data_IF_321694426543
#
_entry.id   IF_321694426543
#
_cell.length_a   1.000
_cell.length_b   1.000
_cell.length_c   1.000
_cell.angle_alpha   90.00
_cell.angle_beta   90.00
_cell.angle_gamma   90.00
#
_symmetry.space_group_name_H-M   'P 1'
#
loop_
_entity.id
_entity.type
_entity.pdbx_description
1 polymer ?
#
# COMPACT_ATOMS: atom_id res chain seq x y z
N UNK A 1 14.00 12.99 8.86
CA UNK A 1 14.32 11.65 7.88
C UNK A 1 13.05 11.80 6.82
N UNK A 2 13.59 12.06 5.57
CA UNK A 2 12.59 12.94 4.62
C UNK A 2 12.27 11.08 3.67
N UNK A 3 11.29 11.08 3.74
CA UNK A 3 10.43 9.61 3.15
C UNK A 3 9.59 10.26 2.50
N UNK A 4 10.15 9.51 0.91
CA UNK A 4 9.12 9.54 -0.37
C UNK A 4 8.53 8.29 -0.51
N UNK A 5 7.08 8.46 -0.80
CA UNK A 5 6.08 6.88 -0.78
C UNK A 5 4.75 7.24 -1.94
N UNK A 6 4.93 6.05 -2.62
CA UNK A 6 3.80 5.98 -4.09
C UNK A 6 3.59 4.82 -3.56
N UNK A 7 2.18 5.09 -4.24
CA UNK A 7 0.85 3.63 -3.71
C UNK A 7 0.32 4.19 -5.27
N UNK A 8 0.09 3.22 -6.24
CA UNK A 8 -0.48 3.07 -7.30
C UNK A 8 -1.56 1.43 -7.39
N UNK A 9 -1.53 1.08 -6.14
CA UNK A 9 -2.31 -0.29 -5.97
C UNK A 9 -3.68 -0.48 -6.64
N UNK A 10 -4.37 1.01 -6.56
CA UNK A 10 -5.92 0.96 -6.53
C UNK A 10 -6.42 1.59 -8.30
N UNK A 11 -7.31 2.08 -8.29
CA UNK A 11 -7.98 3.55 -9.49
C UNK A 11 -7.40 4.67 -8.72
N UNK A 12 -7.32 5.12 -7.35
CA UNK A 12 -6.86 6.01 -7.00
C UNK A 12 -5.78 5.52 -6.34
N UNK A 13 -4.67 6.72 -6.77
CA UNK A 13 -3.53 6.54 -6.22
C UNK A 13 -3.10 7.37 -5.22
N UNK A 14 -2.05 7.66 -4.80
CA UNK A 14 -1.29 8.81 -4.04
C UNK A 14 0.06 8.52 -4.00
N UNK A 15 0.44 9.89 -3.67
CA UNK A 15 2.30 10.34 -3.14
C UNK A 15 2.38 10.70 -1.83
N UNK A 16 3.44 10.48 -1.42
CA UNK A 16 3.51 11.12 0.13
C UNK A 16 4.87 12.25 0.08
N UNK A 17 5.37 13.25 0.89
CA UNK A 17 6.11 13.20 1.29
C UNK A 17 6.32 13.32 3.30
N UNK A 18 6.90 12.73 3.51
CA UNK A 18 6.76 12.92 5.38
C UNK A 18 8.33 13.56 5.79
N UNK A 19 8.04 14.38 6.82
CA UNK A 19 9.59 13.78 7.76
C UNK A 19 9.23 13.74 8.98
N UNK A 20 10.19 12.72 9.77
CA UNK A 20 9.82 11.95 10.69
C UNK A 20 8.88 11.27 11.07
N UNK A 21 8.49 10.53 9.87
CA UNK A 21 6.94 10.33 10.16
C UNK A 21 5.47 11.62 9.57
N UNK A 22 5.89 12.95 10.02
CA UNK A 22 4.81 13.42 9.67
C UNK A 22 4.86 14.29 8.22
N UNK A 23 3.31 14.29 7.94
CA UNK A 23 2.94 14.36 6.52
C UNK A 23 3.45 15.70 6.16
N UNK A 24 4.16 16.15 5.29
CA UNK A 24 4.48 17.30 4.93
C UNK A 24 3.32 17.49 3.87
N UNK A 25 3.50 16.26 2.86
CA UNK A 25 1.76 16.64 1.83
C UNK A 25 1.79 15.20 1.01
N UNK A 26 0.72 14.95 0.97
CA UNK A 26 -0.30 13.78 0.33
C UNK A 26 -0.67 14.57 -1.14
N UNK A 27 -0.48 14.42 -2.26
CA UNK A 27 -1.24 14.58 -3.05
C UNK A 27 -2.15 12.80 -4.18
N UNK A 28 -2.87 12.95 -4.49
CA UNK A 28 -4.01 11.87 -4.84
C UNK A 28 -4.03 12.25 -6.27
N UNK A 29 -3.52 11.04 -7.12
CA UNK A 29 -3.40 10.60 -8.18
C UNK A 29 -4.84 9.88 -8.75
N UNK A 30 -5.35 10.57 -10.36
CA UNK A 30 -6.27 9.45 -10.63
C UNK A 30 -5.63 9.54 -12.07
N UNK A 31 -5.60 8.92 -12.63
CA UNK A 31 -4.90 8.40 -14.34
C UNK A 31 -5.72 7.57 -14.83
N UNK A 32 -6.97 7.39 -15.59
CA UNK A 32 -7.67 6.25 -16.28
C UNK A 32 -6.56 6.18 -17.59
N UNK A 33 -5.93 6.79 -18.35
CA UNK A 33 -4.72 6.13 -19.10
C UNK A 33 -3.90 5.23 -18.14
N UNK A 34 -3.66 5.15 -17.04
CA UNK A 34 -2.39 4.73 -16.11
C UNK A 34 -1.72 5.16 -15.66
N UNK A 35 -1.05 4.97 -14.27
CA UNK A 35 -0.31 6.11 -13.55
C UNK A 35 0.94 6.33 -14.44
N UNK A 36 1.67 5.74 -14.96
CA UNK A 36 2.81 5.57 -15.44
C UNK A 36 3.14 6.57 -16.22
N UNK A 37 2.04 7.58 -17.31
CA UNK A 37 2.18 8.71 -17.70
C UNK A 37 2.01 9.65 -17.35
N UNK A 38 1.74 9.50 -15.81
CA UNK A 38 1.30 11.01 -14.60
C UNK A 38 2.66 11.04 -13.41
N UNK A 39 3.13 9.93 -13.14
CA UNK A 39 3.74 9.51 -12.07
C UNK A 39 4.95 10.49 -11.62
N UNK A 40 6.03 10.50 -12.87
CA UNK A 40 6.99 11.31 -12.31
C UNK A 40 6.77 12.77 -12.31
N UNK A 41 5.66 13.35 -13.33
CA UNK A 41 5.59 14.58 -13.04
C UNK A 41 4.54 15.27 -11.85
N UNK A 42 4.05 13.98 -11.26
CA UNK A 42 3.69 14.68 -10.38
C UNK A 42 4.31 14.22 -8.97
N UNK A 43 5.15 13.29 -8.66
CA UNK A 43 6.32 13.30 -8.15
C UNK A 43 7.07 14.87 -8.15
N UNK A 44 7.46 15.25 -9.20
CA UNK A 44 8.56 16.53 -9.73
C UNK A 44 7.38 17.88 -9.08
N UNK A 45 6.04 17.85 -9.14
CA UNK A 45 4.98 18.95 -8.33
C UNK A 45 5.40 18.72 -7.09
N UNK A 46 5.01 17.34 -6.31
CA UNK A 46 4.88 17.16 -4.71
C UNK A 46 6.23 17.76 -4.13
N UNK A 47 7.39 17.45 -4.53
CA UNK A 47 8.23 17.68 -4.26
C UNK A 47 8.60 19.01 -4.31
N UNK A 48 8.77 19.76 -5.26
CA UNK A 48 8.21 21.39 -5.42
C UNK A 48 7.83 21.90 -4.17
N UNK A 49 6.49 21.67 -4.37
CA UNK A 49 5.45 22.13 -3.15
C UNK A 49 6.33 21.72 -1.89
N UNK A 50 6.49 20.74 -1.51
CA UNK A 50 7.18 20.61 -0.07
C UNK A 50 8.44 21.37 0.15
N UNK A 51 9.01 21.86 -1.19
CA UNK A 51 10.59 22.56 -1.37
C UNK A 51 11.46 21.77 -0.78
N UNK A 52 11.44 20.22 -1.23
CA UNK A 52 12.18 19.16 -0.98
C UNK A 52 12.80 18.56 -2.22
N UNK A 53 14.12 18.54 -2.26
CA UNK A 53 15.04 18.03 -3.50
C UNK A 53 15.21 16.81 -3.28
N UNK A 54 14.49 15.94 -4.46
CA UNK A 54 14.85 14.41 -4.94
C UNK A 54 16.28 13.53 -3.82
N UNK A 55 16.59 14.55 -4.51
CA UNK A 55 18.69 14.07 -3.60
C UNK A 55 18.51 14.33 -1.80
N UNK A 56 17.45 15.17 -1.35
CA UNK A 56 17.14 15.19 0.33
C UNK A 56 16.47 13.71 0.86
N UNK A 57 15.71 13.21 0.10
CA UNK A 57 15.43 11.75 0.76
C UNK A 57 16.37 11.04 1.01
N UNK A 58 15.73 10.60 2.22
CA UNK A 58 16.65 9.38 3.08
C UNK A 58 16.05 8.33 2.70
N UNK A 59 14.70 7.90 2.51
CA UNK A 59 13.98 6.61 2.54
C UNK A 59 12.55 6.71 1.54
N UNK A 60 13.09 5.89 0.66
CA UNK A 60 11.85 5.54 -0.53
C UNK A 60 11.10 4.32 -0.65
N UNK A 61 9.78 4.34 -0.42
CA UNK A 61 8.22 3.56 0.11
C UNK A 61 7.59 3.34 -1.61
N UNK A 62 7.09 2.19 -1.57
CA UNK A 62 6.13 1.69 -2.37
C UNK A 62 5.11 0.65 -2.03
N UNK A 63 3.88 1.05 -2.19
CA UNK A 63 3.00 -0.15 -1.95
C UNK A 63 2.93 -1.55 -2.77
N UNK A 64 2.76 -2.77 -2.53
CA UNK A 64 3.21 -3.64 -2.93
C UNK A 64 2.14 -4.23 -3.15
N UNK A 65 1.04 -3.66 -3.38
CA UNK A 65 -0.42 -4.53 -3.29
C UNK A 65 -1.11 -5.39 -2.10
N UNK A 66 -1.93 -6.08 -2.03
CA UNK A 66 -2.74 -6.30 -2.71
C UNK A 66 -3.22 -5.20 -3.79
N UNK A 67 -3.69 -5.57 -5.11
CA UNK A 67 -4.33 -4.40 -5.85
C UNK A 67 -3.88 -4.76 -7.39
N UNK A 68 -3.91 -3.59 -8.43
CA UNK A 68 -3.91 -3.86 -9.68
C UNK A 68 -2.58 -3.83 -9.76
N UNK A 69 -2.46 -5.32 -11.00
CA UNK A 69 -1.34 -5.76 -10.90
C UNK A 69 -0.20 -5.24 -11.87
N UNK A 70 -1.26 -3.83 -13.05
CA UNK A 70 -0.06 -3.14 -13.52
C UNK A 70 0.11 -1.98 -13.03
N UNK A 71 -0.30 -1.40 -11.93
CA UNK A 71 -0.77 -0.13 -10.79
C UNK A 71 0.54 -0.35 -10.01
N UNK A 72 0.78 -1.63 -9.40
CA UNK A 72 1.24 -2.20 -8.26
C UNK A 72 2.99 -1.97 -8.88
N UNK A 73 3.04 -2.81 -10.30
CA UNK A 73 4.77 -2.75 -11.02
C UNK A 73 5.05 -1.45 -11.11
N UNK A 74 4.09 -0.38 -12.09
CA UNK A 74 4.19 0.77 -12.24
C UNK A 74 5.31 1.86 -10.53
N UNK A 75 4.40 1.61 -9.42
CA UNK A 75 4.79 2.19 -8.40
C UNK A 75 6.16 1.45 -7.84
N UNK A 76 6.25 0.26 -7.51
CA UNK A 76 7.69 -0.60 -7.92
C UNK A 76 8.91 -0.07 -8.28
N UNK A 77 8.55 0.00 -9.65
CA UNK A 77 9.83 0.15 -10.77
C UNK A 77 10.31 1.85 -10.44
N UNK A 78 9.27 2.96 -10.29
CA UNK A 78 9.65 3.99 -10.47
C UNK A 78 10.46 4.13 -8.85
N UNK A 79 10.14 3.38 -7.76
CA UNK A 79 10.39 3.45 -6.33
C UNK A 79 11.63 3.26 -6.16
N UNK A 80 11.97 1.61 -6.76
CA UNK A 80 13.67 1.32 -7.00
C UNK A 80 14.51 1.52 -7.95
N UNK A 81 13.91 2.30 -8.84
CA UNK A 81 14.77 3.04 -9.94
C UNK A 81 15.28 4.33 -9.19
N UNK A 82 14.36 4.88 -8.33
CA UNK A 82 15.08 6.15 -7.35
C UNK A 82 15.64 5.81 -6.51
N UNK A 83 15.71 4.90 -5.79
CA UNK A 83 16.45 4.28 -4.62
C UNK A 83 17.81 4.07 -4.99
N UNK A 84 17.30 3.21 -5.99
CA UNK A 84 18.86 2.47 -6.61
C UNK A 84 19.75 3.81 -7.50
N UNK A 85 19.45 4.82 -7.97
CA UNK A 85 19.90 5.86 -8.35
C UNK A 85 20.70 6.89 -7.13
N UNK A 86 19.56 7.12 -6.27
CA UNK A 86 20.12 7.54 -5.25
C UNK A 86 21.05 6.83 -3.74
N UNK A 87 21.36 5.31 -4.00
CA UNK A 87 21.85 5.11 -2.99
C UNK A 87 21.14 4.78 -1.76
N UNK A 88 19.84 4.68 -1.92
CA UNK A 88 18.99 5.37 -0.50
C UNK A 88 18.17 3.56 -0.45
N UNK A 89 17.81 3.62 1.00
CA UNK A 89 17.09 2.64 1.52
C UNK A 89 15.77 2.72 0.74
N UNK A 90 15.33 1.33 0.63
CA UNK A 90 13.84 1.43 0.00
C UNK A 90 12.95 0.61 0.47
N UNK A 91 11.61 0.54 1.38
CA UNK A 91 10.83 -0.29 1.60
C UNK A 91 9.36 -0.55 0.76
N UNK A 92 9.15 -2.27 0.57
CA UNK A 92 7.83 -2.35 0.09
C UNK A 92 6.80 -2.74 1.12
N UNK A 93 5.79 -1.96 1.54
CA UNK A 93 4.75 -2.25 2.17
C UNK A 93 3.56 -2.50 1.71
N UNK A 94 2.55 -3.35 2.59
CA UNK A 94 1.62 -4.18 2.07
C UNK A 94 0.15 -2.86 2.00
N UNK A 95 -0.59 -3.00 1.24
CA UNK A 95 -1.77 -2.14 0.75
C UNK A 95 -2.72 -2.28 1.86
N UNK A 96 -3.06 -3.95 2.66
CA UNK A 96 -3.60 -3.97 3.69
C UNK A 96 -3.22 -3.97 5.32
N UNK A 97 -1.85 -3.81 5.32
CA UNK A 97 -0.74 -3.47 6.76
C UNK A 97 -1.10 -1.99 6.58
N UNK A 98 -0.97 -1.10 5.57
CA UNK A 98 -1.38 0.32 5.60
C UNK A 98 -2.60 0.55 5.78
N UNK A 99 -3.65 -0.07 5.18
CA UNK A 99 -4.93 0.15 5.49
C UNK A 99 -5.72 0.03 7.38
N UNK A 100 -5.07 -1.42 7.79
CA UNK A 100 -5.16 -1.60 8.92
C UNK A 100 -4.40 -0.34 10.10
N UNK A 101 -3.97 0.43 9.84
CA UNK A 101 -3.50 1.36 10.41
C UNK A 101 -4.49 2.64 10.64
N UNK A 102 -5.55 2.92 9.97
CA UNK A 102 -6.91 3.40 10.17
C UNK A 102 -7.24 2.50 10.94
N UNK A 103 -7.51 1.50 11.52
CA UNK A 103 -8.24 1.14 13.29
C UNK A 103 -7.80 1.11 14.11
N UNK A 104 -8.46 0.92 14.86
CA UNK A 104 -8.35 1.66 16.45
C UNK A 104 -8.52 0.23 17.09
N UNK A 105 -9.19 -1.07 17.11
CA UNK A 105 -9.40 -2.52 17.48
C UNK A 105 -7.86 -3.40 17.96
N UNK A 106 -7.85 -3.78 18.59
CA UNK A 106 -6.55 -5.05 18.66
C UNK A 106 -6.52 -5.82 17.54
N UNK A 107 -7.74 -5.92 16.86
CA UNK A 107 -8.11 -6.93 15.74
C UNK A 107 -8.66 -6.55 14.57
N UNK A 108 -7.90 -5.95 13.32
CA UNK A 108 -7.84 -5.42 12.38
C UNK A 108 -8.22 -6.00 11.34
N UNK A 109 -9.61 -6.10 10.58
CA UNK A 109 -9.70 -6.43 9.49
C UNK A 109 -9.79 -5.44 8.37
N UNK A 110 -8.75 -5.11 7.19
CA UNK A 110 -8.20 -4.53 5.96
C UNK A 110 -9.26 -5.07 5.19
N UNK A 111 -10.06 -4.29 4.59
CA UNK A 111 -10.71 -5.04 3.30
C UNK A 111 -10.33 -3.90 1.61
N UNK A 112 -10.11 -4.72 0.62
CA UNK A 112 -10.11 -3.62 -0.81
C UNK A 112 -10.40 -4.56 -1.69
N UNK A 113 -11.50 -4.08 -2.35
CA UNK A 113 -12.54 -4.46 -3.38
C UNK A 113 -11.73 -4.95 -4.09
N UNK A 114 -11.24 -6.80 -4.86
CA UNK A 114 -10.82 -7.24 -5.42
C UNK A 114 -11.68 -7.53 -7.03
N UNK A 115 -12.28 -6.80 -7.00
CA UNK A 115 -13.53 -7.28 -8.19
C UNK A 115 -13.74 -8.29 -7.81
N UNK A 116 -15.04 -8.66 -8.78
CA UNK A 116 -16.12 -9.75 -9.03
C UNK A 116 -16.43 -10.39 -8.04
N UNK A 117 -16.75 -9.31 -7.36
CA UNK A 117 -17.99 -10.04 -5.69
C UNK A 117 -16.78 -10.73 -4.76
N UNK A 118 -15.34 -10.03 -4.63
CA UNK A 118 -14.00 -11.05 -4.12
C UNK A 118 -13.62 -9.52 -3.04
N UNK A 119 -12.98 -9.99 -1.90
CA UNK A 119 -12.07 -8.64 -1.34
C UNK A 119 -10.71 -9.35 -1.25
N UNK A 120 -9.75 -8.52 -1.34
CA UNK A 120 -8.70 -8.69 -0.63
C UNK A 120 -8.62 -8.54 0.87
N UNK A 121 -8.13 -9.69 1.95
CA UNK A 121 -8.50 -9.17 2.57
C UNK A 121 -7.55 -10.27 4.03
N UNK A 122 -7.31 -9.38 5.12
CA UNK A 122 -6.00 -10.06 6.18
C UNK A 122 -6.71 -9.90 7.63
N UNK A 123 -6.35 -10.28 8.57
CA UNK A 123 -6.54 -10.17 9.82
C UNK A 123 -5.10 -10.08 10.30
N UNK A 124 -5.24 -8.68 10.86
CA UNK A 124 -3.72 -8.53 11.62
C UNK A 124 -4.21 -8.27 13.01
N UNK A 125 -3.60 -8.32 13.95
CA UNK A 125 -3.32 -8.05 15.69
C UNK A 125 -2.85 -6.55 15.52
N UNK A 126 -3.22 -5.77 16.49
CA UNK A 126 -2.35 -4.74 16.91
C UNK A 126 -1.17 -3.90 16.49
N UNK A 127 -0.13 -5.35 16.32
CA UNK A 127 1.04 -5.57 16.11
C UNK A 127 1.62 -5.17 14.47
N UNK A 128 0.79 -5.41 13.93
CA UNK A 128 0.61 -5.63 12.80
C UNK A 128 1.06 -7.30 12.03
N UNK A 129 1.06 -7.99 12.93
CA UNK A 129 1.11 -9.96 12.67
C UNK A 129 -0.26 -10.31 11.95
N UNK A 130 0.31 -10.73 10.56
CA UNK A 130 -0.83 -11.21 10.39
C UNK A 130 -1.31 -12.66 10.91
N UNK A 131 -2.72 -12.84 12.07
CA UNK A 131 -3.27 -14.13 12.50
C UNK A 131 -4.04 -14.66 11.27
N UNK A 132 -4.73 -14.17 10.32
CA UNK A 132 -4.78 -15.02 8.82
C UNK A 132 -4.29 -13.99 8.18
N UNK A 133 -3.20 -14.86 7.42
CA UNK A 133 -2.77 -14.16 5.99
C UNK A 133 -3.67 -13.87 4.99
N UNK A 134 -2.90 -12.59 4.07
CA UNK A 134 -3.55 -11.64 2.96
C UNK A 134 -4.05 -13.02 1.93
N UNK A 135 -5.22 -12.51 1.84
CA UNK A 135 -6.22 -13.79 0.89
C UNK A 135 -6.60 -12.86 -0.25
N UNK A 136 -7.59 -13.42 -1.36
CA UNK A 136 -8.58 -13.11 -2.16
C UNK A 136 -9.60 -14.12 -1.92
N UNK A 137 -10.57 -14.16 -1.77
CA UNK A 137 -11.84 -14.66 -1.81
C UNK A 137 -13.41 -13.74 -1.54
N UNK A 138 -14.33 -14.39 -1.65
CA UNK A 138 -15.86 -13.64 -1.35
C UNK A 138 -15.95 -13.34 0.33
N UNK A 139 -16.91 -12.08 0.81
CA UNK A 139 -16.48 -11.52 1.63
C UNK A 139 -16.95 -12.74 2.71
N UNK A 140 -18.18 -13.24 2.61
CA UNK A 140 -18.69 -14.38 3.40
C UNK A 140 -17.78 -15.34 4.07
N UNK A 141 -16.88 -16.06 2.92
CA UNK A 141 -16.39 -17.14 3.61
C UNK A 141 -14.69 -16.14 4.35
N UNK A 142 -14.57 -15.19 4.26
CA UNK A 142 -13.42 -14.52 4.84
C UNK A 142 -14.06 -13.76 6.45
N UNK A 143 -15.25 -14.02 6.52
CA UNK A 143 -15.95 -13.48 7.83
C UNK A 143 -16.43 -14.96 8.84
N UNK A 144 -16.43 -15.99 7.53
CA UNK A 144 -15.82 -17.69 8.15
C UNK A 144 -14.78 -17.70 9.07
N UNK A 145 -13.98 -17.33 8.26
CA UNK A 145 -12.46 -17.54 8.94
C UNK A 145 -12.31 -16.82 10.05
N UNK A 146 -13.20 -15.90 10.36
CA UNK A 146 -12.60 -14.99 11.36
C UNK A 146 -13.35 -15.24 12.74
N UNK A 147 -14.33 -16.36 12.36
CA UNK A 147 -15.03 -17.05 13.40
C UNK A 147 -15.68 -16.75 14.49
N UNK A 148 -16.19 -15.58 14.35
CA UNK A 148 -16.99 -14.45 15.63
C UNK A 148 -16.24 -14.01 16.42
N UNK A 149 -14.71 -13.76 15.93
CA UNK A 149 -13.58 -12.70 16.72
C UNK A 149 -14.43 -11.65 16.84
N UNK A 150 -14.31 -10.38 17.77
CA UNK A 150 -14.45 -9.10 17.48
C UNK A 150 -13.82 -8.65 16.51
N UNK A 151 -13.46 -7.90 15.69
CA UNK A 151 -13.03 -7.39 14.97
C UNK A 151 -13.40 -6.35 14.71
N UNK A 152 -12.71 -5.13 13.91
CA UNK A 152 -12.97 -4.03 13.20
C UNK A 152 -12.58 -4.18 11.84
N UNK A 153 -13.30 -3.87 10.70
CA UNK A 153 -13.55 -3.44 9.68
C UNK A 153 -13.31 -2.47 8.98
N UNK A 154 -12.19 -2.52 8.12
CA UNK A 154 -11.45 -0.76 7.78
C UNK A 154 -11.54 -1.27 6.36
N UNK A 155 -12.09 -0.19 5.38
CA UNK A 155 -11.94 0.39 3.74
C UNK A 155 -11.60 1.06 3.31
N UNK A 156 -11.12 1.44 2.16
CA UNK A 156 -11.05 2.86 1.27
C UNK A 156 -12.42 2.16 0.37
N UNK A 157 -13.38 2.28 1.04
CA UNK A 157 -14.70 2.32 -0.36
C UNK A 157 -15.09 1.06 -0.86
N UNK A 158 -15.01 -0.04 -0.29
CA UNK A 158 -15.31 -1.13 0.07
C UNK A 158 -16.83 -1.14 0.96
N UNK A 159 -17.90 -1.65 0.59
CA UNK A 159 -18.70 -1.81 1.74
C UNK A 159 -19.27 -3.20 1.98
N UNK A 160 -19.01 -3.82 2.91
CA UNK A 160 -19.01 -5.35 3.64
C UNK A 160 -20.31 -5.54 4.08
N UNK A 161 -21.46 -4.57 3.85
CA UNK A 161 -23.00 -4.60 4.75
C UNK A 161 -22.83 -5.00 5.84
N UNK A 162 -21.53 -3.74 6.96
CA UNK A 162 -21.74 -4.11 8.40
C UNK A 162 -20.66 -3.21 8.49
N UNK A 163 -20.85 -2.57 10.01
CA UNK A 163 -20.13 -1.62 10.41
C UNK A 163 -18.33 -1.87 9.74
N UNK A 164 -18.04 -0.41 9.12
CA UNK A 164 -16.46 -0.35 8.93
C UNK A 164 -16.19 0.83 9.15
N UNK A 165 -14.92 1.00 9.46
CA UNK A 165 -14.03 1.90 9.68
C UNK A 165 -13.15 2.42 8.47
N UNK A 166 -13.87 3.61 7.80
CA UNK A 166 -13.90 4.41 6.62
C UNK A 166 -12.03 5.15 7.13
N UNK A 167 -11.28 3.85 5.77
CA UNK A 167 -10.34 4.73 5.77
C UNK A 167 -10.22 6.13 4.34
N UNK A 168 -9.36 6.68 4.16
CA UNK A 168 -8.98 7.82 3.32
C UNK A 168 -8.53 6.01 1.82
N UNK A 169 -8.23 6.73 0.83
CA UNK A 169 -7.82 6.27 -0.44
C UNK A 169 -6.63 6.49 -0.96
N UNK A 170 -5.69 7.62 0.17
CA UNK A 170 -4.25 7.88 -0.38
C UNK A 170 -3.86 7.45 0.69
N UNK A 171 -3.25 6.12 0.88
CA UNK A 171 -2.62 5.39 1.57
C UNK A 171 -1.27 5.56 1.42
N UNK A 172 -0.50 6.18 0.51
CA UNK A 172 0.98 7.02 0.42
C UNK A 172 1.32 7.26 2.08
N UNK A 173 1.12 8.07 2.38
CA UNK A 173 1.46 8.56 3.84
C UNK A 173 1.90 7.80 4.74
N UNK A 174 0.52 7.25 5.01
CA UNK A 174 0.22 5.76 5.80
C UNK A 174 2.07 4.46 5.60
N UNK A 175 2.04 4.11 4.29
CA UNK A 175 2.91 3.76 3.21
C UNK A 175 4.41 4.21 4.13
N UNK A 176 4.44 5.29 4.01
CA UNK A 176 5.88 6.07 4.31
C UNK A 176 6.09 6.16 5.69
N UNK A 177 5.11 6.16 6.53
CA UNK A 177 5.37 5.78 8.35
C UNK A 177 5.89 4.40 8.37
N UNK A 178 5.00 3.87 8.08
CA UNK A 178 5.44 1.72 7.76
C UNK A 178 6.85 1.72 7.80
N UNK A 179 7.22 2.47 6.56
CA UNK A 179 8.53 2.44 5.86
C UNK A 179 9.22 2.65 6.59
N UNK A 180 8.86 3.69 7.00
CA UNK A 180 10.07 4.41 7.98
C UNK A 180 10.29 3.66 9.42
N UNK A 181 9.44 3.28 9.94
CA UNK A 181 9.27 2.25 11.27
C UNK A 181 10.08 0.58 11.39
N UNK A 182 9.78 0.21 9.30
CA UNK A 182 10.77 -0.54 9.45
C UNK A 182 12.43 -0.82 9.31
N UNK A 183 12.87 0.59 8.80
CA UNK A 183 13.75 1.08 9.02
C UNK A 183 14.87 1.19 10.55
N UNK A 184 13.83 1.86 10.93
CA UNK A 184 14.32 2.09 12.56
C UNK A 184 14.52 0.54 13.21
N UNK A 185 13.52 -0.21 13.04
CA UNK A 185 13.49 -1.56 13.25
C UNK A 185 14.61 -2.55 12.80
N UNK A 186 15.48 -1.70 11.63
CA UNK A 186 17.02 -2.30 11.70
C UNK A 186 15.83 -3.20 10.58
N UNK A 187 14.77 -3.78 10.37
CA UNK A 187 14.96 -4.36 9.08
C UNK A 187 15.12 -4.03 7.71
N UNK A 188 15.48 -5.32 6.91
CA UNK A 188 16.47 -5.12 5.19
C UNK A 188 15.38 -3.71 4.74
N UNK A 189 15.95 -2.61 3.97
CA UNK A 189 15.21 -1.80 2.94
C UNK A 189 16.12 -1.63 1.74
N UNK A 190 16.43 -2.78 1.31
CA UNK A 190 17.06 -3.15 0.05
C UNK A 190 16.49 -3.09 -0.83
N UNK A 191 16.28 -1.86 -1.90
CA UNK A 191 15.67 -1.76 -3.34
C UNK A 191 15.18 -2.69 -3.94
N UNK A 192 16.41 -3.46 -3.93
CA UNK A 192 16.44 -5.10 -5.06
C UNK A 192 15.70 -5.95 -4.34
N UNK A 193 15.64 -6.12 -3.18
CA UNK A 193 14.20 -7.34 -2.40
C UNK A 193 13.16 -6.84 -2.31
N UNK A 194 12.64 -5.24 -3.04
CA UNK A 194 11.29 -5.14 -2.71
C UNK A 194 10.47 -6.34 -4.01
N UNK A 195 9.81 -6.96 -3.53
CA UNK A 195 8.32 -7.79 -4.08
C UNK A 195 7.26 -7.56 -4.53
N UNK A 196 6.36 -7.34 -5.25
CA UNK A 196 4.99 -7.23 -5.35
C UNK A 196 4.28 -8.30 -4.89
N UNK A 197 3.42 -8.00 -4.04
CA UNK A 197 2.96 -9.20 -2.76
C UNK A 197 1.12 -9.54 -3.57
N UNK A 198 1.59 -10.66 -4.83
CA UNK A 198 0.48 -11.31 -5.70
C UNK A 198 -1.11 -12.11 -4.90
N UNK A 199 -1.56 -11.27 -3.97
CA UNK A 199 -2.21 -12.52 -3.21
C UNK A 199 -2.85 -13.17 -4.33
N UNK A 200 -3.17 -12.42 -5.60
CA UNK A 200 -4.18 -13.37 -6.83
C UNK A 200 -3.53 -13.34 -7.94
N UNK A 201 -3.02 -14.78 -8.16
CA UNK A 201 -2.61 -15.28 -9.55
C UNK A 201 -3.36 -14.25 -10.71
N UNK A 202 -1.94 -13.67 -11.81
CA UNK A 202 -2.65 -13.27 -12.76
C UNK A 202 -3.73 -13.84 -13.53
N UNK A 203 -4.47 -13.26 -14.03
CA UNK A 203 -5.28 -13.96 -15.15
C UNK A 203 -4.31 -14.26 -16.30
N UNK A 204 -3.33 -14.26 -16.79
CA UNK A 204 -2.79 -15.49 -17.95
C UNK A 204 -1.93 -16.48 -17.18
N UNK A 205 -1.58 -16.48 -15.88
CA UNK A 205 -1.60 -17.81 -15.43
C UNK A 205 -2.56 -18.79 -14.81
N UNK A 206 -4.02 -17.68 -14.90
CA UNK A 206 -5.08 -18.88 -14.35
C UNK A 206 -5.42 -19.51 -15.69
N UNK A 207 -5.08 -18.65 -16.61
CA UNK A 207 -5.94 -19.46 -17.94
C UNK A 207 -4.84 -20.17 -18.72
N UNK A 208 -3.68 -20.29 -18.74
CA UNK A 208 -2.94 -20.81 -18.96
C UNK A 208 -2.45 -22.11 -18.46
N UNK A 209 -3.49 -22.61 -19.31
CA UNK A 209 -3.83 -24.71 -18.96
C UNK A 209 -3.02 -24.66 -20.39
N UNK A 210 -2.06 -25.43 -19.84
CA UNK A 210 -0.62 -26.45 -20.86
C UNK A 210 -1.90 -27.59 -21.77
#
# INVERSE_FOLDING_TARGET
>A
MLTLAVDTAAEIGSIAVTDEGHILEVARLHAPGGFGQILFGELEALLARCRVRLADIDLYAAATGPGSFTGVRVGLAAIKGLAEVAGKPAAGISNLAALAQFGSADLRAPLIDARRGEVFAALLDRDGTEIIPASVLPFPRFAELIGGRAVEFISAGFDPGQPVTTAPFELAGMIARLAMQRLLAGEPCDPASIEANYVRRSDAEIFWKA
#
